data_IF_461588509720
#
_entry.id   IF_461588509720
#
_cell.length_a   1.000
_cell.length_b   1.000
_cell.length_c   1.000
_cell.angle_alpha   90.00
_cell.angle_beta   90.00
_cell.angle_gamma   90.00
#
_symmetry.space_group_name_H-M   'P 1'
#
loop_
_entity.id
_entity.type
_entity.pdbx_description
1 polymer ?
#
# COMPACT_ATOMS: atom_id res chain seq x y z
N UNK A 1 25.45 40.54 -22.17
CA UNK A 1 25.39 39.61 -23.23
C UNK A 1 26.26 39.75 -24.50
N UNK A 2 26.54 38.22 -25.23
CA UNK A 2 27.65 38.22 -26.40
C UNK A 2 27.65 37.02 -27.36
N UNK A 3 27.86 36.93 -27.82
CA UNK A 3 27.20 35.63 -29.30
C UNK A 3 26.50 34.60 -28.75
N UNK A 4 25.50 34.53 -29.23
CA UNK A 4 24.42 33.95 -28.94
C UNK A 4 23.45 33.60 -27.66
N UNK A 5 23.63 34.72 -26.50
CA UNK A 5 23.51 34.66 -25.17
C UNK A 5 24.30 34.14 -24.04
N UNK A 6 25.52 34.48 -24.30
CA UNK A 6 26.58 33.77 -23.45
C UNK A 6 26.78 34.97 -22.79
N UNK A 7 27.02 34.46 -21.34
CA UNK A 7 27.80 35.64 -19.98
C UNK A 7 28.39 36.17 -20.30
N UNK A 8 28.82 37.68 -20.44
CA UNK A 8 30.40 38.31 -20.45
C UNK A 8 30.88 38.27 -18.91
N UNK A 9 32.01 37.69 -19.05
CA UNK A 9 32.74 37.76 -17.31
C UNK A 9 34.21 38.75 -17.63
N UNK A 10 33.62 39.65 -17.49
CA UNK A 10 34.77 41.17 -17.21
C UNK A 10 35.99 41.03 -16.80
N UNK A 11 35.98 40.27 -15.46
CA UNK A 11 37.26 39.79 -14.92
C UNK A 11 38.31 38.75 -16.01
N UNK A 12 37.64 37.83 -16.56
CA UNK A 12 38.25 36.95 -17.11
C UNK A 12 38.46 37.39 -18.65
N UNK A 13 37.54 38.40 -19.20
CA UNK A 13 37.24 38.24 -20.48
C UNK A 13 36.67 37.04 -21.00
N UNK A 14 36.23 36.05 -20.38
CA UNK A 14 35.44 34.63 -20.89
C UNK A 14 34.08 34.86 -20.93
N UNK A 15 33.16 33.60 -21.93
CA UNK A 15 32.34 33.80 -21.84
C UNK A 15 31.63 32.62 -21.15
N UNK A 16 30.60 32.77 -20.47
CA UNK A 16 30.08 31.84 -19.25
C UNK A 16 29.05 31.33 -20.06
N UNK A 17 28.90 29.89 -20.52
CA UNK A 17 27.57 29.33 -21.06
C UNK A 17 27.48 28.32 -20.32
N UNK A 18 26.76 28.45 -19.09
CA UNK A 18 26.35 27.26 -18.38
C UNK A 18 26.31 26.41 -17.75
N UNK A 19 27.62 25.57 -18.28
CA UNK A 19 27.88 24.36 -17.31
C UNK A 19 29.22 24.67 -18.49
N UNK A 20 29.92 25.62 -19.10
CA UNK A 20 31.31 25.73 -19.35
C UNK A 20 31.74 27.41 -20.04
N UNK A 21 32.66 27.83 -19.35
CA UNK A 21 33.26 28.75 -19.76
C UNK A 21 34.41 28.70 -20.84
N UNK A 22 33.80 29.83 -22.26
CA UNK A 22 34.07 29.70 -23.51
C UNK A 22 35.38 30.68 -23.50
N UNK A 23 36.45 30.45 -24.34
CA UNK A 23 37.29 31.45 -24.87
C UNK A 23 37.40 31.70 -26.34
N UNK A 24 36.51 32.95 -26.26
CA UNK A 24 36.59 33.46 -27.92
C UNK A 24 37.73 33.59 -28.85
N UNK A 25 39.53 33.77 -27.87
CA UNK A 25 40.33 34.17 -28.46
C UNK A 25 40.72 32.71 -29.17
N UNK A 26 40.37 31.41 -28.25
CA UNK A 26 40.64 29.92 -28.90
C UNK A 26 39.73 29.07 -29.80
N UNK A 27 37.94 30.05 -29.53
CA UNK A 27 37.00 29.20 -29.97
C UNK A 27 36.51 27.82 -29.72
N UNK A 28 37.27 27.72 -28.06
CA UNK A 28 37.05 26.84 -27.70
C UNK A 28 36.72 26.62 -26.56
N UNK A 29 35.94 25.79 -25.65
CA UNK A 29 35.74 25.65 -24.07
C UNK A 29 37.29 25.22 -23.43
N UNK A 30 37.27 26.19 -21.99
CA UNK A 30 38.38 25.56 -20.92
C UNK A 30 38.39 24.03 -20.34
N UNK A 31 37.03 23.90 -20.11
CA UNK A 31 36.92 22.53 -19.34
C UNK A 31 36.27 21.41 -19.96
N UNK A 32 36.83 20.16 -20.00
CA UNK A 32 35.86 18.94 -20.88
C UNK A 32 34.51 19.03 -20.82
N UNK A 33 33.97 18.40 -21.66
CA UNK A 33 32.41 18.40 -21.65
C UNK A 33 32.23 17.54 -20.55
N UNK A 34 31.08 18.05 -19.59
CA UNK A 34 30.79 17.08 -18.42
C UNK A 34 29.48 15.99 -18.71
N UNK A 35 29.34 15.71 -20.19
CA UNK A 35 28.38 14.62 -20.21
C UNK A 35 29.71 13.40 -21.02
N UNK A 36 30.75 14.46 -21.01
CA UNK A 36 32.17 12.87 -21.60
C UNK A 36 31.63 12.81 -23.05
N UNK A 37 31.96 11.30 -23.25
CA UNK A 37 32.18 11.07 -25.05
C UNK A 37 30.38 11.27 -25.27
N UNK A 38 29.62 11.51 -24.83
CA UNK A 38 28.03 11.71 -25.15
C UNK A 38 28.03 13.00 -25.49
N UNK A 39 28.87 14.10 -25.46
CA UNK A 39 29.12 15.51 -25.85
C UNK A 39 29.83 15.05 -27.03
N UNK A 40 30.88 14.59 -28.14
CA UNK A 40 31.32 14.16 -28.70
C UNK A 40 33.03 13.37 -29.01
N UNK A 41 33.15 13.09 -29.44
CA UNK A 41 35.29 12.82 -29.48
C UNK A 41 36.26 14.56 -28.68
N UNK A 42 35.64 15.44 -29.69
CA UNK A 42 36.49 16.42 -29.45
C UNK A 42 35.67 17.20 -27.46
N UNK A 43 36.32 16.72 -26.43
CA UNK A 43 35.99 17.51 -25.42
C UNK A 43 35.43 19.30 -25.03
N UNK A 44 36.47 19.99 -25.94
CA UNK A 44 36.53 20.92 -25.37
C UNK A 44 35.60 21.93 -26.51
N UNK A 45 35.75 21.07 -27.96
CA UNK A 45 34.32 22.06 -28.76
C UNK A 45 33.59 23.11 -28.27
N UNK A 46 33.34 23.72 -29.08
CA UNK A 46 32.66 24.57 -29.21
C UNK A 46 31.00 23.60 -29.55
N UNK A 47 30.94 24.38 -31.01
CA UNK A 47 30.15 23.10 -32.10
C UNK A 47 30.91 22.67 -33.31
N UNK A 48 30.93 22.00 -34.29
CA UNK A 48 31.41 22.20 -35.14
C UNK A 48 31.05 22.79 -36.48
N UNK A 49 29.93 23.77 -36.14
CA UNK A 49 30.10 24.47 -37.08
C UNK A 49 29.52 25.95 -36.68
N UNK A 50 30.19 26.90 -36.22
CA UNK A 50 29.94 27.85 -35.09
C UNK A 50 28.94 29.32 -35.86
N UNK A 51 29.46 28.80 -37.45
CA UNK A 51 28.20 29.71 -38.45
C UNK A 51 26.80 29.78 -37.86
N UNK A 52 26.34 28.50 -37.97
CA UNK A 52 25.17 27.98 -38.64
C UNK A 52 24.43 27.19 -37.07
N UNK A 53 25.04 26.54 -36.02
CA UNK A 53 24.85 26.21 -34.89
C UNK A 53 24.80 26.85 -33.82
N UNK A 54 24.29 26.45 -32.09
CA UNK A 54 24.75 27.27 -31.22
C UNK A 54 24.69 25.74 -30.41
N UNK A 55 25.29 26.15 -28.60
CA UNK A 55 25.37 24.99 -28.04
C UNK A 55 24.63 25.94 -26.78
N UNK A 56 23.38 25.84 -26.54
CA UNK A 56 22.48 26.91 -25.67
C UNK A 56 22.65 25.83 -24.33
N UNK A 57 23.31 24.95 -24.01
CA UNK A 57 23.65 24.48 -22.52
C UNK A 57 25.30 24.43 -21.97
N UNK A 58 26.14 24.97 -23.06
CA UNK A 58 27.14 24.47 -22.59
C UNK A 58 27.49 22.74 -22.49
N UNK A 59 26.92 21.85 -23.17
CA UNK A 59 26.83 20.18 -23.32
C UNK A 59 26.82 19.82 -24.89
N UNK A 60 27.29 19.93 -25.62
CA UNK A 60 27.65 19.44 -27.68
C UNK A 60 26.51 18.78 -27.56
N UNK A 61 25.38 18.47 -27.77
CA UNK A 61 24.52 17.99 -28.60
C UNK A 61 24.15 18.52 -29.92
N UNK A 62 24.31 18.11 -30.76
CA UNK A 62 23.99 18.31 -32.45
C UNK A 62 22.43 19.10 -32.61
N UNK A 63 22.35 19.72 -31.88
CA UNK A 63 20.96 20.45 -32.44
C UNK A 63 20.84 21.49 -33.53
N UNK A 64 20.53 21.25 -34.79
CA UNK A 64 20.45 22.41 -35.94
C UNK A 64 19.39 23.56 -35.19
N UNK A 65 19.66 24.76 -35.58
CA UNK A 65 18.36 25.75 -35.52
C UNK A 65 17.20 25.52 -35.18
N UNK A 66 16.35 25.82 -34.48
CA UNK A 66 14.54 25.63 -34.28
C UNK A 66 13.88 25.37 -35.00
N UNK A 67 12.75 24.25 -35.08
CA UNK A 67 12.42 23.96 -36.08
C UNK A 67 12.12 22.61 -37.00
N UNK A 68 13.27 21.76 -36.80
CA UNK A 68 13.39 20.48 -36.63
C UNK A 68 13.40 19.31 -35.22
N UNK A 69 12.28 18.56 -34.90
CA UNK A 69 12.06 17.42 -34.70
C UNK A 69 12.98 16.05 -34.72
N UNK A 70 14.18 16.05 -34.21
CA UNK A 70 14.93 15.16 -34.75
C UNK A 70 16.64 15.49 -34.47
N UNK A 71 17.04 15.79 -33.24
CA UNK A 71 18.52 15.48 -32.87
C UNK A 71 18.65 14.00 -32.60
N UNK A 72 19.06 13.20 -33.49
CA UNK A 72 19.86 12.14 -33.40
C UNK A 72 21.03 12.27 -33.39
N UNK A 73 21.36 12.07 -32.05
CA UNK A 73 23.26 12.11 -31.84
C UNK A 73 23.75 10.78 -32.79
N UNK A 74 24.49 11.10 -33.94
CA UNK A 74 25.41 10.00 -34.64
C UNK A 74 26.56 9.50 -33.49
N UNK A 75 26.09 8.32 -32.64
CA UNK A 75 26.80 7.42 -32.18
C UNK A 75 26.14 7.31 -30.58
N UNK A 76 24.57 6.48 -31.35
CA UNK A 76 23.93 6.16 -30.08
C UNK A 76 24.17 5.23 -28.82
N UNK A 77 24.47 6.06 -28.01
CA UNK A 77 24.94 4.74 -26.85
C UNK A 77 24.09 4.78 -26.36
N UNK A 78 22.82 4.46 -26.66
CA UNK A 78 20.84 3.62 -25.95
C UNK A 78 21.32 2.00 -25.73
N UNK A 79 22.60 2.21 -24.84
CA UNK A 79 22.86 0.78 -24.47
C UNK A 79 23.88 0.69 -23.76
N UNK A 80 24.57 1.54 -23.91
CA UNK A 80 26.15 1.38 -22.96
C UNK A 80 25.76 1.70 -21.33
N UNK A 81 25.47 0.44 -20.76
CA UNK A 81 25.51 0.51 -19.27
C UNK A 81 26.71 0.32 -18.93
N UNK A 82 27.24 0.99 -17.94
CA UNK A 82 28.33 0.84 -16.78
C UNK A 82 27.87 -0.33 -15.83
N UNK A 83 28.87 -1.27 -16.01
CA UNK A 83 28.95 -2.37 -15.24
C UNK A 83 29.15 -1.86 -13.95
N UNK A 84 29.10 -1.58 -13.03
CA UNK A 84 29.53 -1.01 -11.95
C UNK A 84 30.01 -2.28 -10.65
N UNK A 85 29.81 -3.24 -11.25
CA UNK A 85 30.34 -4.36 -10.40
C UNK A 85 29.66 -4.55 -8.93
N UNK A 86 28.38 -3.93 -8.79
CA UNK A 86 27.54 -4.12 -7.75
C UNK A 86 26.78 -5.26 -7.81
N UNK A 87 27.02 -6.73 -6.91
CA UNK A 87 25.80 -7.67 -7.04
C UNK A 87 24.32 -6.84 -6.69
N UNK A 88 23.85 -7.83 -7.63
CA UNK A 88 22.12 -7.60 -7.92
C UNK A 88 21.82 -7.76 -7.27
N UNK A 89 20.93 -6.71 -6.46
CA UNK A 89 19.99 -6.88 -5.17
C UNK A 89 19.40 -8.27 -5.29
N UNK A 90 18.52 -9.25 -4.38
CA UNK A 90 17.61 -9.87 -4.50
C UNK A 90 16.37 -9.89 -4.55
N UNK A 91 16.12 -10.09 -5.99
CA UNK A 91 14.68 -9.92 -6.69
C UNK A 91 13.76 -11.00 -5.71
N UNK A 92 12.74 -10.69 -4.57
CA UNK A 92 11.59 -11.28 -4.79
C UNK A 92 10.86 -12.13 -5.81
N UNK A 93 10.82 -13.44 -6.22
CA UNK A 93 9.77 -14.02 -7.06
C UNK A 93 8.34 -13.37 -6.41
N UNK A 94 7.90 -13.57 -7.82
CA UNK A 94 6.26 -13.05 -7.98
C UNK A 94 5.35 -13.84 -6.87
N UNK A 95 5.76 -14.95 -6.53
CA UNK A 95 5.14 -16.03 -4.86
C UNK A 95 5.16 -15.40 -3.80
N UNK A 96 6.69 -15.11 -3.50
CA UNK A 96 6.76 -14.40 -2.15
C UNK A 96 6.79 -12.54 -2.28
N UNK A 97 6.23 -11.98 -3.35
CA UNK A 97 5.97 -10.53 -3.17
C UNK A 97 4.48 -10.63 -2.73
N UNK A 98 3.73 -11.83 -3.07
CA UNK A 98 2.89 -12.05 -3.16
C UNK A 98 2.46 -12.47 -2.22
N UNK A 99 2.67 -12.93 -1.49
CA UNK A 99 2.73 -13.87 -0.20
C UNK A 99 2.90 -12.43 1.09
N UNK A 100 4.09 -11.65 1.03
CA UNK A 100 4.51 -10.54 1.40
C UNK A 100 2.97 -9.28 1.55
N UNK A 101 2.70 -9.32 0.48
CA UNK A 101 1.43 -8.25 0.35
C UNK A 101 0.43 -9.22 0.98
N UNK A 102 0.16 -10.66 1.59
CA UNK A 102 -0.99 -10.67 1.79
C UNK A 102 -0.64 -10.86 3.44
N UNK A 103 0.53 -11.03 3.77
CA UNK A 103 0.85 -10.98 5.36
C UNK A 103 0.71 -9.40 5.75
N UNK A 104 0.85 -8.41 4.77
CA UNK A 104 0.82 -6.89 5.48
C UNK A 104 -0.25 -6.72 5.24
N UNK A 105 -1.54 -6.86 4.55
CA UNK A 105 -2.91 -6.68 4.30
C UNK A 105 -3.39 -7.34 5.55
N UNK A 106 -2.75 -8.86 6.08
CA UNK A 106 -3.66 -9.22 7.15
C UNK A 106 -2.69 -8.68 8.08
N UNK A 107 -2.28 -8.10 8.59
CA UNK A 107 -1.54 -7.17 9.76
C UNK A 107 -1.94 -6.07 9.79
N UNK A 108 -1.94 -5.16 8.40
CA UNK A 108 -3.10 -3.97 8.55
C UNK A 108 -4.60 -4.40 8.63
N UNK A 109 -5.29 -5.30 8.63
CA UNK A 109 -6.43 -5.20 8.77
C UNK A 109 -6.66 -5.61 10.08
N UNK A 110 -5.86 -6.35 11.00
CA UNK A 110 -5.57 -6.57 12.58
C UNK A 110 -5.77 -5.23 13.26
N UNK A 111 -4.38 -4.43 12.65
CA UNK A 111 -4.48 -3.04 13.40
C UNK A 111 -5.98 -2.26 13.73
N UNK A 112 -6.54 -2.04 12.20
CA UNK A 112 -7.40 -1.43 11.88
C UNK A 112 -8.69 -1.66 12.54
N UNK A 113 -9.04 -3.44 13.00
CA UNK A 113 -10.16 -3.84 13.68
C UNK A 113 -9.74 -3.38 15.41
N UNK A 114 -8.39 -3.61 15.73
CA UNK A 114 -8.28 -3.04 17.07
C UNK A 114 -8.64 -1.71 17.17
N UNK A 115 -8.26 -1.06 16.31
CA UNK A 115 -8.24 0.59 16.42
C UNK A 115 -9.72 0.52 16.78
N UNK A 116 -10.65 -0.09 15.57
CA UNK A 116 -12.00 0.14 15.68
C UNK A 116 -12.54 -0.53 17.16
N UNK A 117 -12.38 -1.67 17.39
CA UNK A 117 -12.86 -2.14 18.72
C UNK A 117 -12.52 -1.09 20.12
N UNK A 118 -11.19 -0.58 20.37
CA UNK A 118 -11.15 -0.01 21.45
C UNK A 118 -11.57 1.57 21.22
N UNK A 119 -12.18 2.02 19.90
CA UNK A 119 -12.80 3.41 20.10
C UNK A 119 -14.05 2.99 20.09
N UNK A 120 -15.00 2.04 19.93
CA UNK A 120 -16.23 1.79 20.54
C UNK A 120 -16.63 1.07 21.27
N UNK A 121 -17.30 1.38 22.76
CA UNK A 121 -17.37 1.11 23.86
C UNK A 121 -18.71 -0.05 23.76
N UNK A 122 -18.29 -1.07 23.91
CA UNK A 122 -18.86 -2.34 24.44
C UNK A 122 -18.24 -3.43 23.16
N UNK A 123 -17.60 -2.78 21.72
CA UNK A 123 -17.49 -3.59 21.04
C UNK A 123 -16.24 -4.73 21.32
N UNK A 124 -16.58 -5.90 20.93
CA UNK A 124 -16.11 -7.77 21.39
C UNK A 124 -15.56 -7.98 19.80
N UNK A 125 -16.02 -7.48 18.72
CA UNK A 125 -15.57 -8.59 17.60
C UNK A 125 -14.41 -9.04 17.10
N UNK A 126 -13.24 -8.72 17.73
CA UNK A 126 -11.97 -9.15 17.64
C UNK A 126 -11.64 -10.01 19.03
N UNK A 127 -11.78 -9.29 20.03
CA UNK A 127 -11.81 -10.36 21.79
C UNK A 127 -13.19 -11.41 21.03
N UNK A 128 -14.13 -12.00 20.78
CA UNK A 128 -14.34 -12.90 20.67
C UNK A 128 -15.17 -13.67 19.54
N UNK A 129 -14.74 -12.75 18.18
CA UNK A 129 -14.52 -13.93 16.99
C UNK A 129 -13.61 -13.47 15.96
N UNK A 130 -12.71 -12.51 17.07
CA UNK A 130 -11.23 -12.69 15.32
C UNK A 130 -10.65 -13.39 15.26
N UNK A 131 -9.89 -13.49 13.97
CA UNK A 131 -8.66 -14.81 14.01
C UNK A 131 -7.96 -15.48 14.77
N UNK A 132 -7.48 -14.36 15.87
CA UNK A 132 -6.48 -14.61 17.20
C UNK A 132 -7.24 -15.49 17.97
N UNK A 133 -8.39 -16.00 18.29
CA UNK A 133 -9.36 -16.72 18.42
C UNK A 133 -8.95 -18.69 17.86
N UNK A 134 -8.82 -19.50 18.62
CA UNK A 134 -9.22 -20.73 18.44
C UNK A 134 -10.08 -21.58 18.44
N UNK A 135 -10.14 -22.68 17.37
CA UNK A 135 -11.51 -23.52 17.63
C UNK A 135 -11.61 -23.96 18.66
N UNK A 136 -10.94 -24.70 19.39
CA UNK A 136 -10.72 -25.18 20.72
C UNK A 136 -10.95 -23.88 21.98
N UNK A 137 -11.07 -22.59 21.79
CA UNK A 137 -11.85 -21.70 22.46
C UNK A 137 -13.14 -21.25 22.19
N UNK A 138 -13.25 -21.21 20.92
CA UNK A 138 -14.34 -21.46 20.50
C UNK A 138 -15.68 -22.73 20.99
N UNK A 139 -15.12 -23.64 20.99
CA UNK A 139 -15.69 -24.89 21.47
C UNK A 139 -16.30 -24.61 22.72
N UNK A 140 -15.34 -24.47 23.67
CA UNK A 140 -15.69 -23.91 25.30
C UNK A 140 -16.42 -22.64 25.22
N UNK A 141 -16.42 -21.79 24.52
CA UNK A 141 -16.93 -20.61 24.73
C UNK A 141 -18.43 -21.08 24.02
N UNK A 142 -18.76 -22.42 23.41
CA UNK A 142 -19.91 -22.33 23.03
C UNK A 142 -20.80 -23.27 24.44
N UNK A 143 -19.98 -23.51 24.94
CA UNK A 143 -20.50 -24.64 26.20
C UNK A 143 -20.74 -24.03 27.34
N UNK A 144 -19.61 -23.03 27.85
CA UNK A 144 -19.77 -22.46 29.01
C UNK A 144 -19.89 -20.92 29.29
N UNK A 145 -19.18 -20.55 27.99
CA UNK A 145 -19.57 -18.89 28.00
C UNK A 145 -18.56 -18.34 27.63
N UNK A 146 -17.28 -18.86 28.48
CA UNK A 146 -16.18 -18.29 28.41
C UNK A 146 -15.59 -17.84 27.18
N UNK A 147 -14.72 -16.46 27.66
CA UNK A 147 -14.41 -15.76 26.36
C UNK A 147 -13.04 -16.01 25.87
N UNK A 148 -12.99 -16.12 24.60
CA UNK A 148 -11.72 -16.49 23.68
C UNK A 148 -10.60 -16.20 24.00
N UNK A 149 -10.81 -14.90 24.55
CA UNK A 149 -9.37 -14.07 24.10
C UNK A 149 -9.42 -13.80 26.40
N UNK A 150 -10.34 -13.47 26.79
CA UNK A 150 -9.95 -12.82 28.25
C UNK A 150 -10.39 -13.91 29.56
N UNK A 151 -10.53 -15.35 28.67
CA UNK A 151 -10.89 -16.35 29.85
C UNK A 151 -11.94 -16.15 30.79
N UNK A 152 -12.74 -15.12 30.43
CA UNK A 152 -13.83 -14.81 31.67
C UNK A 152 -15.01 -15.49 31.40
N UNK A 153 -15.89 -15.63 32.52
CA UNK A 153 -17.24 -16.03 32.13
C UNK A 153 -18.22 -14.86 32.10
N UNK A 154 -18.90 -14.56 31.67
CA UNK A 154 -19.94 -13.32 31.44
C UNK A 154 -21.11 -13.76 32.24
N UNK A 155 -21.85 -13.33 33.35
CA UNK A 155 -23.15 -13.72 33.90
C UNK A 155 -24.12 -12.89 33.63
N UNK A 156 -25.50 -13.09 33.87
CA UNK A 156 -26.20 -12.25 33.91
C UNK A 156 -26.10 -11.64 35.51
N UNK A 157 -26.25 -10.26 35.44
CA UNK A 157 -26.39 -9.37 36.36
C UNK A 157 -27.34 -9.21 37.45
N UNK A 158 -28.49 -9.27 36.98
CA UNK A 158 -29.64 -8.72 37.05
C UNK A 158 -30.95 -10.13 36.81
N UNK A 159 -32.03 -10.00 37.00
CA UNK A 159 -33.36 -11.06 36.45
C UNK A 159 -33.27 -12.18 37.28
N UNK A 160 -34.36 -13.18 36.57
CA UNK A 160 -34.29 -14.58 37.03
C UNK A 160 -33.18 -15.21 36.83
N UNK A 161 -32.55 -15.19 35.83
CA UNK A 161 -31.02 -15.50 35.48
C UNK A 161 -29.76 -15.21 36.21
N UNK A 162 -29.91 -14.18 37.09
CA UNK A 162 -29.04 -13.06 37.65
C UNK A 162 -27.74 -14.68 38.29
N UNK A 163 -26.75 -14.48 38.18
CA UNK A 163 -25.26 -15.21 38.26
C UNK A 163 -25.45 -16.88 37.36
N UNK A 164 -26.07 -16.45 36.24
CA UNK A 164 -26.13 -17.60 35.40
C UNK A 164 -24.90 -17.20 34.34
N UNK A 165 -23.91 -17.91 33.50
CA UNK A 165 -23.19 -18.07 32.50
C UNK A 165 -24.64 -17.46 31.25
N UNK A 166 -23.80 -16.47 30.45
CA UNK A 166 -24.32 -15.63 29.14
C UNK A 166 -23.44 -16.58 28.37
N UNK A 167 -24.29 -17.96 28.18
CA UNK A 167 -23.73 -19.20 26.96
C UNK A 167 -24.50 -18.54 25.30
N UNK A 168 -23.65 -18.47 24.43
CA UNK A 168 -24.03 -18.21 22.77
C UNK A 168 -24.91 -19.21 22.54
N UNK A 169 -26.00 -18.71 21.42
CA UNK A 169 -26.63 -19.73 20.46
C UNK A 169 -25.60 -20.24 19.67
N UNK A 170 -24.31 -19.56 19.78
CA UNK A 170 -23.00 -20.39 18.47
C UNK A 170 -21.77 -19.26 18.97
N UNK A 171 -20.80 -19.96 18.56
CA UNK A 171 -19.29 -19.41 19.07
C UNK A 171 -18.63 -20.01 17.92
N UNK A 172 -18.29 -18.49 16.75
CA UNK A 172 -17.59 -18.63 15.53
C UNK A 172 -16.28 -17.80 15.90
N UNK A 173 -15.39 -17.92 14.60
CA UNK A 173 -14.39 -16.57 14.94
C UNK A 173 -13.85 -17.07 13.31
N UNK A 174 -13.77 -15.50 12.84
CA UNK A 174 -13.27 -15.64 10.73
C UNK A 174 -11.72 -16.23 10.96
N UNK A 175 -11.62 -16.72 9.87
CA UNK A 175 -9.82 -17.23 9.36
C UNK A 175 -9.44 -16.23 8.68
N UNK A 176 -9.42 -14.76 8.74
CA UNK A 176 -9.03 -13.83 8.22
C UNK A 176 -9.01 -12.47 8.88
N UNK A 177 -8.52 -11.61 9.43
CA UNK A 177 -8.64 -10.28 9.77
C UNK A 177 -9.06 -9.39 8.28
N UNK A 178 -8.79 -9.62 7.23
CA UNK A 178 -9.12 -8.99 6.04
C UNK A 178 -10.71 -9.24 5.39
N UNK A 179 -11.16 -10.66 5.91
CA UNK A 179 -12.75 -11.14 5.71
C UNK A 179 -13.79 -10.29 6.53
N UNK A 180 -12.75 -10.13 8.00
CA UNK A 180 -13.74 -9.61 8.86
C UNK A 180 -13.99 -8.18 9.01
N UNK A 181 -12.95 -7.32 8.65
CA UNK A 181 -12.84 -5.90 8.19
C UNK A 181 -13.92 -5.78 7.30
N UNK A 182 -13.57 -6.61 5.96
CA UNK A 182 -14.66 -6.20 4.56
C UNK A 182 -16.23 -6.20 4.93
N UNK A 183 -16.49 -7.74 5.82
CA UNK A 183 -17.75 -7.45 6.89
C UNK A 183 -17.97 -6.32 7.21
N UNK A 184 -16.79 -5.89 7.70
CA UNK A 184 -17.76 -4.50 8.76
C UNK A 184 -18.06 -3.55 7.62
N UNK A 185 -17.11 -3.25 6.95
CA UNK A 185 -17.38 -2.52 5.59
C UNK A 185 -18.58 -2.22 5.24
N UNK A 186 -18.76 -3.30 4.77
CA UNK A 186 -19.42 -3.95 3.67
C UNK A 186 -21.03 -3.86 4.76
N UNK A 187 -21.10 -3.89 5.70
CA UNK A 187 -22.16 -3.74 6.81
C UNK A 187 -22.54 -2.02 6.75
N UNK A 188 -21.83 -1.69 7.45
CA UNK A 188 -21.55 0.06 7.37
C UNK A 188 -22.45 0.63 5.86
N UNK A 189 -21.72 -0.11 5.13
CA UNK A 189 -22.17 0.83 3.79
C UNK A 189 -23.71 0.59 3.81
N UNK A 190 -24.25 -0.77 3.84
CA UNK A 190 -25.45 -1.83 4.09
C UNK A 190 -26.28 -0.40 5.12
N UNK A 191 -25.67 0.05 5.88
CA UNK A 191 -26.68 0.82 7.03
C UNK A 191 -26.84 1.83 6.35
N UNK A 192 -25.48 2.87 5.54
CA UNK A 192 -25.96 3.86 5.25
C UNK A 192 -26.95 4.03 4.09
N UNK A 193 -27.26 2.70 3.34
CA UNK A 193 -27.98 2.95 2.24
C UNK A 193 -29.24 2.70 2.35
N UNK A 194 -29.75 1.21 3.65
CA UNK A 194 -30.72 0.79 3.46
C UNK A 194 -31.28 0.56 5.29
N UNK A 195 -30.00 1.59 5.74
CA UNK A 195 -30.85 1.40 7.46
C UNK A 195 -30.40 0.17 8.82
N UNK A 196 -30.79 0.26 9.70
CA UNK A 196 -30.15 -0.65 10.41
C UNK A 196 -30.85 -2.00 10.68
N UNK A 197 -31.89 -2.17 9.86
CA UNK A 197 -32.21 -3.62 9.86
C UNK A 197 -31.40 -4.10 8.83
N UNK A 198 -31.02 -3.78 7.70
CA UNK A 198 -30.47 -4.23 6.67
C UNK A 198 -29.04 -4.90 6.94
N UNK A 199 -28.62 -4.05 7.50
CA UNK A 199 -26.85 -4.00 7.95
C UNK A 199 -26.79 -5.51 9.03
N UNK A 200 -28.02 -6.32 9.44
CA UNK A 200 -27.93 -7.18 10.28
C UNK A 200 -27.89 -8.37 10.13
N UNK A 201 -28.83 -8.36 8.37
CA UNK A 201 -28.81 -9.89 8.16
C UNK A 201 -27.96 -10.33 7.29
N UNK A 202 -27.84 -11.88 7.65
CA UNK A 202 -26.35 -12.73 7.16
C UNK A 202 -26.04 -12.20 5.72
N UNK A 203 -24.75 -11.65 5.44
CA UNK A 203 -24.16 -11.40 4.61
C UNK A 203 -23.38 -12.54 3.61
N UNK A 204 -23.84 -13.17 2.71
CA UNK A 204 -22.93 -14.46 2.12
C UNK A 204 -21.31 -13.43 1.79
N UNK A 205 -20.16 -14.20 1.81
CA UNK A 205 -19.05 -13.76 2.12
C UNK A 205 -18.15 -14.30 0.37
N UNK A 206 -19.15 -15.46 -0.71
CA UNK A 206 -18.71 -15.60 -1.67
C UNK A 206 -17.59 -16.99 -1.27
N UNK A 207 -17.18 -16.98 -0.10
CA UNK A 207 -16.14 -17.98 0.56
C UNK A 207 -16.64 -18.88 2.05
N UNK A 208 -15.49 -19.18 2.03
CA UNK A 208 -15.76 -19.85 3.42
C UNK A 208 -14.91 -18.86 4.43
N UNK A 209 -15.77 -18.16 5.28
CA UNK A 209 -14.66 -16.78 6.00
C UNK A 209 -14.54 -17.52 7.43
N UNK A 210 -15.08 -18.79 8.10
CA UNK A 210 -14.96 -18.57 9.58
C UNK A 210 -16.01 -20.35 9.33
N UNK A 211 -15.32 -20.56 11.27
CA UNK A 211 -15.53 -21.31 11.50
C UNK A 211 -16.21 -21.82 12.93
N UNK A 212 -16.69 -22.99 13.27
CA UNK A 212 -17.17 -22.93 15.17
C UNK A 212 -18.29 -23.73 15.58
N UNK A 213 -18.90 -23.36 16.70
CA UNK A 213 -20.08 -24.57 17.04
C UNK A 213 -21.08 -23.57 17.36
N UNK A 214 -22.04 -24.47 17.10
CA UNK A 214 -23.65 -24.45 17.73
C UNK A 214 -23.66 -24.43 19.48
N UNK A 215 -24.50 -24.05 20.16
CA UNK A 215 -24.26 -24.24 21.67
C UNK A 215 -24.33 -25.66 21.98
N UNK A 216 -23.77 -25.52 23.41
CA UNK A 216 -23.36 -27.33 23.28
C UNK A 216 -22.16 -28.03 23.40
N UNK A 217 -21.21 -27.04 22.35
CA UNK A 217 -20.11 -27.55 21.59
C UNK A 217 -20.11 -28.93 20.94
N UNK A 218 -21.43 -29.19 20.31
CA UNK A 218 -21.28 -30.62 19.72
C UNK A 218 -21.80 -30.37 18.47
N UNK A 219 -22.22 -29.35 17.66
CA UNK A 219 -21.73 -29.25 16.31
C UNK A 219 -21.06 -28.22 15.74
N UNK A 220 -20.44 -29.03 14.72
CA UNK A 220 -19.30 -27.95 13.76
C UNK A 220 -20.12 -27.53 12.75
N UNK A 221 -19.38 -26.21 12.09
CA UNK A 221 -19.77 -26.03 10.90
C UNK A 221 -18.49 -24.79 10.33
N UNK A 222 -18.43 -24.58 9.46
CA UNK A 222 -17.58 -24.14 8.24
C UNK A 222 -18.89 -22.67 7.67
N UNK A 223 -18.62 -21.58 8.00
CA UNK A 223 -19.45 -20.20 7.34
C UNK A 223 -18.95 -19.61 6.06
N UNK A 224 -19.93 -19.70 5.26
CA UNK A 224 -20.04 -18.59 4.45
C UNK A 224 -20.83 -17.37 4.36
N UNK A 225 -21.33 -16.92 5.34
CA UNK A 225 -22.00 -15.91 5.66
C UNK A 225 -21.33 -15.45 7.37
N UNK A 226 -21.47 -13.85 7.18
CA UNK A 226 -21.48 -12.52 7.79
C UNK A 226 -22.26 -12.08 8.92
N UNK A 227 -22.61 -11.87 10.10
CA UNK A 227 -23.39 -11.09 10.49
C UNK A 227 -22.32 -10.00 11.28
N UNK A 228 -23.07 -8.84 11.22
CA UNK A 228 -22.79 -7.33 11.77
C UNK A 228 -23.43 -6.96 12.49
N UNK A 229 -23.29 -6.60 13.38
CA UNK A 229 -24.05 -5.83 14.68
C UNK A 229 -23.47 -4.10 15.17
N UNK A 230 -24.07 -3.61 14.41
CA UNK A 230 -23.88 -2.10 14.56
C UNK A 230 -24.51 -1.45 15.65
N UNK A 231 -24.41 -0.32 15.97
CA UNK A 231 -24.78 0.97 16.87
C UNK A 231 -25.75 1.31 16.24
N UNK A 232 -26.21 2.67 16.96
CA UNK A 232 -27.55 3.72 16.05
C UNK A 232 -26.39 4.30 15.54
N UNK A 233 -25.31 4.67 15.67
CA UNK A 233 -24.20 5.75 14.81
C UNK A 233 -23.52 5.05 13.40
N UNK A 234 -23.83 3.67 13.35
CA UNK A 234 -23.32 2.85 12.67
C UNK A 234 -22.09 2.00 12.55
N UNK A 235 -21.47 2.23 14.26
CA UNK A 235 -20.16 1.71 14.64
C UNK A 235 -20.62 0.58 15.29
N UNK A 236 -19.07 -0.75 14.64
CA UNK A 236 -19.23 -1.87 14.87
C UNK A 236 -19.27 -1.90 16.43
N UNK A 237 -20.12 -2.92 16.91
CA UNK A 237 -20.39 -3.85 18.35
C UNK A 237 -19.94 -4.95 18.17
N UNK A 238 -20.33 -5.87 17.19
CA UNK A 238 -19.81 -6.89 17.14
C UNK A 238 -19.89 -7.84 15.33
N UNK A 239 -19.06 -8.84 15.33
CA UNK A 239 -18.94 -9.14 14.03
C UNK A 239 -18.53 -10.97 14.21
N UNK A 240 -19.22 -11.58 13.47
CA UNK A 240 -19.30 -13.01 13.66
C UNK A 240 -19.80 -13.88 12.52
N UNK A 241 -19.27 -15.49 11.59
CA UNK A 241 -19.81 -15.95 10.97
C UNK A 241 -20.88 -16.48 11.62
N UNK A 242 -22.05 -16.71 10.69
CA UNK A 242 -23.56 -17.27 10.85
C UNK A 242 -23.62 -18.80 10.10
N UNK A 243 -24.12 -19.56 11.16
CA UNK A 243 -24.41 -20.51 10.73
C UNK A 243 -25.94 -20.09 9.65
N UNK A 244 -25.74 -20.61 8.58
CA UNK A 244 -27.14 -20.74 7.40
C UNK A 244 -27.49 -22.28 7.77
N UNK A 245 -29.12 -22.35 8.15
CA UNK A 245 -30.16 -22.86 8.54
C UNK A 245 -30.23 -23.90 7.12
#
# INVERSE_FOLDING_TARGET
LRFQGQYFDAESGLHYNRHRYYDPRLGRYLTPDPIKLAGGLNQYQYVPNPTGWVDPLGLSSNCPPPGKPGCKVPGDVSGAKVDEGEPALPKMSAQERRARIDELAEANAYRRLDEMEKATQGAHFMEKHGKQTTLASQRERSITGRNPTTGDIEVYTNGRRAGQPKIPSAATHFFSNRDQLNAIHRAQLIFRRNGQLASKEPMNMGKIVGEGYKRGGLVYGRQTHAVVILDRAGMPITSYTEFLE
#
